data_IF_107687190924
#
_entry.id   IF_107687190924
#
_cell.length_a   1.000
_cell.length_b   1.000
_cell.length_c   1.000
_cell.angle_alpha   90.00
_cell.angle_beta   90.00
_cell.angle_gamma   90.00
#
_symmetry.space_group_name_H-M   'P 1'
#
loop_
_entity.id
_entity.type
_entity.pdbx_description
1 polymer ?
#
# COMPACT_ATOMS: atom_id res chain seq x y z
N UNK A 1 -54.57 -65.97 -10.02
CA UNK A 1 -54.03 -64.88 -9.29
C UNK A 1 -52.89 -64.50 -10.45
N UNK A 2 -53.22 -63.15 -10.87
CA UNK A 2 -52.26 -63.32 -12.21
C UNK A 2 -51.04 -62.02 -11.83
N UNK A 3 -49.74 -62.11 -11.67
CA UNK A 3 -49.11 -60.78 -11.18
C UNK A 3 -48.52 -60.17 -12.52
N UNK A 4 -48.57 -58.95 -12.61
CA UNK A 4 -47.76 -58.36 -13.50
C UNK A 4 -46.76 -57.73 -13.37
N UNK A 5 -45.04 -57.76 -13.69
CA UNK A 5 -44.29 -57.35 -13.47
C UNK A 5 -44.26 -56.39 -14.38
N UNK A 6 -43.95 -54.68 -13.61
CA UNK A 6 -44.21 -53.16 -14.42
C UNK A 6 -42.21 -53.39 -14.43
N UNK A 7 -41.41 -53.39 -15.41
CA UNK A 7 -39.96 -52.84 -15.47
C UNK A 7 -39.93 -51.61 -15.40
N UNK A 8 -39.21 -50.73 -14.29
CA UNK A 8 -39.07 -49.21 -14.19
C UNK A 8 -38.21 -48.86 -15.04
N UNK A 9 -37.21 -48.09 -15.99
CA UNK A 9 -36.32 -48.19 -16.44
C UNK A 9 -35.99 -46.41 -15.57
N UNK A 10 -34.66 -46.69 -14.77
CA UNK A 10 -33.85 -45.17 -14.07
C UNK A 10 -33.42 -44.83 -15.49
N UNK A 11 -33.42 -43.59 -15.82
CA UNK A 11 -32.56 -42.88 -16.59
C UNK A 11 -31.74 -42.05 -15.88
N UNK A 12 -30.23 -42.37 -15.60
CA UNK A 12 -29.24 -41.87 -14.71
C UNK A 12 -28.86 -40.68 -15.65
N UNK A 13 -29.20 -39.42 -15.35
CA UNK A 13 -28.80 -38.34 -16.30
C UNK A 13 -27.07 -37.56 -15.36
N UNK A 14 -25.91 -37.97 -16.40
CA UNK A 14 -24.84 -37.58 -16.04
C UNK A 14 -24.46 -36.03 -16.62
N UNK A 15 -24.28 -35.23 -15.29
CA UNK A 15 -24.17 -33.77 -14.85
C UNK A 15 -22.49 -33.89 -15.40
N UNK A 16 -22.09 -33.23 -16.36
CA UNK A 16 -20.53 -33.10 -16.89
C UNK A 16 -20.45 -31.91 -16.27
N UNK A 17 -19.47 -31.98 -14.70
CA UNK A 17 -19.05 -30.97 -13.98
C UNK A 17 -17.63 -30.64 -15.31
N UNK A 18 -18.58 -29.13 -15.66
CA UNK A 18 -16.73 -28.71 -15.84
C UNK A 18 -15.94 -28.28 -15.41
N UNK A 19 -14.86 -28.50 -14.86
CA UNK A 19 -13.47 -27.92 -13.76
C UNK A 19 -13.07 -26.84 -14.88
N UNK A 20 -13.44 -25.93 -14.81
CA UNK A 20 -12.47 -24.65 -15.22
C UNK A 20 -11.52 -24.64 -14.32
N UNK A 21 -9.98 -25.06 -14.58
CA UNK A 21 -8.79 -25.08 -13.80
C UNK A 21 -8.55 -23.30 -13.75
N UNK A 22 -8.28 -22.66 -12.54
CA UNK A 22 -8.06 -21.47 -12.62
C UNK A 22 -6.36 -21.67 -12.08
N UNK A 23 -5.93 -21.25 -13.68
CA UNK A 23 -4.63 -21.12 -13.74
C UNK A 23 -4.24 -19.64 -12.87
N UNK A 24 -3.54 -20.44 -11.81
CA UNK A 24 -2.62 -19.23 -10.82
C UNK A 24 -1.40 -18.77 -11.53
N UNK A 25 -1.92 -17.42 -11.92
CA UNK A 25 -0.50 -16.38 -12.22
C UNK A 25 1.06 -16.58 -10.86
N UNK A 26 1.23 -17.51 -11.12
CA UNK A 26 2.71 -17.56 -10.44
C UNK A 26 3.51 -16.28 -10.88
N UNK A 27 3.87 -15.24 -9.79
CA UNK A 27 5.15 -14.05 -9.99
C UNK A 27 6.39 -15.08 -10.61
N UNK A 28 6.86 -14.78 -11.74
CA UNK A 28 7.86 -14.37 -12.56
C UNK A 28 8.84 -13.62 -12.11
N UNK A 29 8.94 -13.07 -10.77
CA UNK A 29 9.52 -11.79 -10.55
C UNK A 29 10.79 -12.98 -9.50
N UNK A 30 12.18 -12.59 -9.59
CA UNK A 30 12.94 -12.86 -9.30
C UNK A 30 12.94 -11.99 -7.45
N UNK A 31 12.65 -10.68 -7.54
CA UNK A 31 12.20 -9.83 -6.48
C UNK A 31 11.10 -9.92 -5.48
N UNK A 32 10.75 -10.19 -4.28
CA UNK A 32 9.40 -9.26 -4.22
C UNK A 32 9.62 -8.18 -4.46
N UNK A 33 7.90 -7.29 -5.42
CA UNK A 33 7.84 -6.09 -5.55
C UNK A 33 7.83 -4.94 -4.55
N UNK A 34 8.45 -4.07 -4.88
CA UNK A 34 7.84 -2.85 -3.82
C UNK A 34 8.19 -1.33 -4.82
N UNK A 35 6.95 -1.25 -4.90
CA UNK A 35 6.69 0.01 -5.48
C UNK A 35 5.57 0.30 -5.02
N UNK A 36 5.53 1.88 -4.68
CA UNK A 36 4.51 2.75 -3.22
C UNK A 36 4.45 4.02 -4.03
N UNK A 37 3.84 4.80 -4.27
CA UNK A 37 3.14 6.02 -4.24
C UNK A 37 3.25 6.63 -2.73
N UNK A 38 3.63 7.68 -2.63
CA UNK A 38 3.26 8.93 -1.69
C UNK A 38 2.90 10.18 -1.65
N UNK A 39 1.95 10.35 -1.44
CA UNK A 39 1.59 11.76 -1.43
C UNK A 39 1.30 12.47 -0.01
N UNK A 40 1.18 14.47 -0.39
CA UNK A 40 0.92 14.98 0.64
C UNK A 40 0.25 15.98 0.42
N UNK A 41 -1.28 15.46 1.57
CA UNK A 41 -2.59 16.18 1.19
C UNK A 41 -2.58 17.48 1.70
N UNK A 42 -3.37 18.61 1.52
CA UNK A 42 -4.50 19.35 2.77
C UNK A 42 -5.54 19.24 3.06
N UNK A 43 -5.90 18.83 4.36
CA UNK A 43 -6.90 18.24 5.32
C UNK A 43 -6.46 17.18 5.82
N UNK A 44 -7.27 16.60 6.31
CA UNK A 44 -7.95 15.56 7.52
C UNK A 44 -8.03 14.21 6.75
N UNK A 45 -8.70 14.45 5.71
CA UNK A 45 -9.25 13.15 4.33
C UNK A 45 -8.83 13.34 3.34
N UNK A 46 -7.91 12.17 2.61
CA UNK A 46 -7.46 12.31 1.49
C UNK A 46 -7.88 12.15 0.39
N UNK A 47 -9.65 11.34 0.69
CA UNK A 47 -10.52 11.38 -0.21
C UNK A 47 -10.61 12.78 -0.75
N UNK A 48 -11.14 13.56 0.06
CA UNK A 48 -11.92 14.98 -0.19
C UNK A 48 -11.08 16.15 -0.33
N UNK A 49 -9.66 16.00 0.28
CA UNK A 49 -8.24 16.84 0.08
C UNK A 49 -8.03 17.32 -1.13
N UNK A 50 -7.46 18.25 -1.17
CA UNK A 50 -6.15 18.27 -2.16
C UNK A 50 -5.08 17.84 -2.15
N UNK A 51 -4.64 16.65 -3.28
CA UNK A 51 -3.34 16.83 -3.32
C UNK A 51 -2.12 17.79 -3.35
N UNK A 52 -1.58 17.81 -2.76
CA UNK A 52 -0.73 18.84 -2.76
C UNK A 52 0.81 18.38 -3.55
N UNK A 53 1.19 17.16 -3.08
CA UNK A 53 2.71 16.46 -4.48
C UNK A 53 2.34 15.06 -3.88
N UNK A 54 3.19 14.93 -5.15
CA UNK A 54 3.05 13.33 -5.03
C UNK A 54 4.06 12.83 -5.62
N UNK A 55 4.90 11.68 -5.28
CA UNK A 55 6.09 10.77 -5.69
C UNK A 55 5.79 9.37 -5.95
N UNK A 56 6.66 8.90 -7.27
CA UNK A 56 6.61 7.20 -6.88
C UNK A 56 7.75 6.84 -6.40
N UNK A 57 8.20 5.98 -5.98
CA UNK A 57 9.68 5.10 -5.58
C UNK A 57 9.46 3.29 -5.78
N UNK A 58 10.38 3.01 -6.92
CA UNK A 58 10.65 1.38 -6.91
C UNK A 58 11.82 1.50 -6.18
N UNK A 59 11.56 0.32 -5.46
CA UNK A 59 13.49 -0.52 -4.41
C UNK A 59 13.90 -1.64 -5.16
N UNK A 60 13.08 -2.43 -5.98
CA UNK A 60 13.09 -3.40 -6.48
C UNK A 60 13.44 -3.75 -8.18
N UNK A 61 14.14 -4.16 -8.99
CA UNK A 61 15.57 -3.95 -8.29
C UNK A 61 16.48 -3.18 -8.31
N UNK A 62 16.31 -2.27 -8.75
CA UNK A 62 17.08 -0.56 -8.61
C UNK A 62 16.12 0.17 -8.24
N UNK A 63 16.71 0.99 -7.72
CA UNK A 63 15.82 2.11 -6.17
C UNK A 63 15.73 3.08 -7.56
N UNK A 64 14.47 3.43 -8.49
CA UNK A 64 13.52 4.21 -9.11
C UNK A 64 12.61 5.28 -9.08
N UNK A 65 11.89 6.02 -9.54
CA UNK A 65 10.72 6.83 -9.61
C UNK A 65 10.60 8.34 -9.65
N UNK A 66 10.04 9.00 -9.40
CA UNK A 66 9.80 10.52 -9.76
C UNK A 66 10.18 10.99 -8.23
N UNK A 67 10.56 10.60 -7.00
CA UNK A 67 11.49 10.78 -6.13
C UNK A 67 12.58 11.54 -6.33
N UNK A 68 13.20 12.30 -5.49
CA UNK A 68 14.06 13.33 -6.13
C UNK A 68 15.53 12.64 -5.53
N UNK A 69 15.28 12.03 -4.66
CA UNK A 69 16.87 10.72 -4.19
C UNK A 69 15.84 9.35 -3.67
N UNK A 70 15.78 8.65 -4.94
CA UNK A 70 15.49 7.12 -4.74
C UNK A 70 16.01 5.95 -3.72
N UNK A 71 16.99 6.37 -3.57
CA UNK A 71 18.18 5.37 -3.29
C UNK A 71 17.85 5.80 -1.79
N UNK A 72 18.28 6.91 -1.17
CA UNK A 72 17.97 7.54 0.15
C UNK A 72 16.33 7.01 0.97
N UNK A 73 15.61 7.26 -0.16
CA UNK A 73 14.53 6.98 0.28
C UNK A 73 13.97 5.54 0.22
N UNK A 74 14.85 4.71 -0.46
CA UNK A 74 14.62 3.50 -0.23
C UNK A 74 15.41 2.47 1.18
N UNK A 75 16.27 3.30 1.00
CA UNK A 75 17.42 2.99 2.07
C UNK A 75 16.15 3.25 3.62
N UNK A 76 15.92 4.44 3.66
CA UNK A 76 14.68 4.47 5.08
C UNK A 76 13.74 3.39 5.21
N UNK A 77 13.30 3.10 3.85
CA UNK A 77 12.21 2.41 3.92
C UNK A 77 12.74 1.29 4.52
N UNK A 78 13.85 0.55 4.14
CA UNK A 78 14.46 -0.93 4.70
C UNK A 78 14.64 -0.62 5.96
N UNK A 79 15.68 0.51 6.54
CA UNK A 79 15.50 0.50 8.20
C UNK A 79 14.53 0.13 8.69
N UNK A 80 13.57 0.80 8.21
CA UNK A 80 11.93 0.61 9.06
C UNK A 80 11.34 -0.92 8.76
N UNK A 81 12.02 -2.00 8.56
CA UNK A 81 11.71 -2.63 7.86
C UNK A 81 10.18 -3.20 7.19
N UNK A 82 10.14 -1.54 6.31
CA UNK A 82 8.47 -1.25 5.81
C UNK A 82 6.92 -0.85 7.18
N UNK A 83 7.93 -1.19 8.07
CA UNK A 83 6.60 0.00 9.11
C UNK A 83 7.07 1.38 8.94
N UNK A 84 5.74 2.18 8.54
CA UNK A 84 5.54 3.48 7.96
C UNK A 84 5.62 4.23 9.10
N UNK A 85 5.26 3.68 10.22
CA UNK A 85 4.60 4.61 11.68
C UNK A 85 6.44 4.48 12.18
N UNK A 86 7.55 3.61 11.77
CA UNK A 86 8.69 4.36 12.28
C UNK A 86 9.46 5.41 11.73
N UNK A 87 8.91 5.95 10.96
CA UNK A 87 9.21 6.99 10.07
C UNK A 87 8.62 8.06 10.86
N UNK A 88 7.91 8.12 12.00
CA UNK A 88 7.45 9.15 12.43
C UNK A 88 8.29 9.14 13.78
N UNK A 89 9.16 10.30 13.34
CA UNK A 89 10.65 10.35 14.80
C UNK A 89 9.86 11.43 15.92
N UNK A 90 10.49 10.90 16.83
CA UNK A 90 10.05 11.93 17.91
C UNK A 90 10.43 13.66 17.61
N UNK A 91 9.60 14.30 17.82
CA UNK A 91 9.96 15.64 16.82
C UNK A 91 11.12 16.10 17.75
N UNK A 92 11.84 17.31 17.22
CA UNK A 92 13.04 17.65 17.65
C UNK A 92 12.58 18.16 18.97
N UNK A 93 12.59 18.49 20.23
CA UNK A 93 12.29 19.04 21.75
C UNK A 93 12.86 20.59 21.58
N UNK A 94 13.90 20.97 20.78
CA UNK A 94 14.12 21.89 20.34
C UNK A 94 13.35 22.87 18.99
N UNK A 95 12.81 22.49 18.26
CA UNK A 95 11.57 22.91 17.23
C UNK A 95 10.02 23.05 18.03
N UNK A 96 9.79 24.65 18.39
CA UNK A 96 8.51 24.79 18.87
C UNK A 96 7.56 24.95 17.21
N UNK A 97 6.45 24.71 17.56
CA UNK A 97 5.49 24.47 16.06
C UNK A 97 4.36 25.27 16.57
N UNK A 98 3.64 26.51 15.96
CA UNK A 98 2.54 26.80 15.90
C UNK A 98 1.22 25.90 16.62
N UNK A 99 0.21 26.72 17.03
CA UNK A 99 -0.65 26.21 17.76
C UNK A 99 -1.94 25.94 16.82
N UNK A 100 -1.80 26.74 15.49
CA UNK A 100 -2.86 26.81 14.69
C UNK A 100 -3.21 25.24 14.19
N UNK A 101 -4.53 25.10 13.86
CA UNK A 101 -5.04 23.78 13.05
C UNK A 101 -5.13 24.03 11.63
N UNK A 102 -4.02 23.58 10.58
CA UNK A 102 -4.41 23.37 9.19
C UNK A 102 -3.62 22.22 8.26
N UNK A 103 -4.18 20.99 8.72
CA UNK A 103 -4.24 19.59 8.71
C UNK A 103 -3.55 19.64 7.54
N UNK A 104 -2.43 18.33 7.54
CA UNK A 104 -1.87 18.19 6.37
C UNK A 104 -1.17 16.30 6.49
N UNK A 105 -2.06 15.52 5.85
CA UNK A 105 -2.08 14.28 5.74
C UNK A 105 -0.88 13.61 4.80
N UNK A 106 -0.33 12.87 4.97
CA UNK A 106 0.25 12.29 4.26
C UNK A 106 0.15 10.52 3.73
N UNK A 107 0.22 9.87 2.55
CA UNK A 107 0.29 8.52 2.68
C UNK A 107 0.93 7.89 1.84
N UNK A 108 1.37 6.52 2.07
CA UNK A 108 1.95 5.69 1.80
C UNK A 108 1.25 4.49 0.71
N UNK A 109 1.01 3.90 -0.60
CA UNK A 109 0.00 3.09 -0.96
C UNK A 109 0.77 2.10 -1.99
N UNK A 110 0.59 0.84 -1.86
CA UNK A 110 0.81 0.05 -3.07
C UNK A 110 1.33 -1.29 -2.57
N UNK A 111 3.05 -1.75 -2.79
CA UNK A 111 3.73 -3.28 -2.17
C UNK A 111 4.68 -2.67 -1.69
N UNK A 112 5.43 -3.12 -0.48
CA UNK A 112 6.27 -3.24 0.22
C UNK A 112 6.16 -4.97 0.52
N UNK A 113 7.78 -5.86 -0.58
CA UNK A 113 8.32 -7.01 -0.13
C UNK A 113 7.47 -7.74 -0.47
N UNK A 114 6.86 -7.47 -1.47
CA UNK A 114 5.57 -8.27 -1.70
C UNK A 114 4.06 -7.90 -0.92
N UNK A 115 4.41 -6.98 0.36
CA UNK A 115 3.01 -6.91 1.10
C UNK A 115 2.51 -5.78 1.00
N UNK A 116 1.08 -5.73 0.57
CA UNK A 116 0.53 -4.57 0.27
C UNK A 116 0.29 -3.35 1.19
N UNK A 117 0.68 -2.23 0.93
CA UNK A 117 0.89 -0.76 2.09
C UNK A 117 -0.34 -0.04 1.58
N UNK A 118 -1.09 0.34 2.68
CA UNK A 118 -2.42 1.59 2.40
C UNK A 118 -2.01 2.00 4.01
N UNK A 119 -0.84 3.11 4.17
CA UNK A 119 -1.05 4.04 5.58
C UNK A 119 -1.17 5.54 4.66
N UNK A 120 -1.61 6.15 5.75
CA UNK A 120 -1.48 7.54 5.73
C UNK A 120 -1.47 8.16 7.31
N UNK A 121 -0.91 9.37 7.68
CA UNK A 121 -0.63 9.98 9.12
C UNK A 121 -1.08 11.51 8.80
N UNK A 122 -1.82 12.11 9.64
CA UNK A 122 -2.20 13.57 9.48
C UNK A 122 -1.18 13.89 10.96
N UNK A 123 -0.81 15.33 10.30
CA UNK A 123 -0.42 16.06 11.19
C UNK A 123 -1.55 17.81 11.69
N UNK A 124 -1.30 17.98 12.79
CA UNK A 124 -2.45 19.31 13.07
C UNK A 124 -2.05 20.43 11.70
N UNK A 125 -0.45 20.63 11.49
CA UNK A 125 0.19 21.53 10.77
C UNK A 125 0.90 21.19 9.95
N UNK A 126 2.23 21.70 8.94
CA UNK A 126 3.25 21.68 8.18
C UNK A 126 3.98 21.85 8.57
N UNK A 127 4.27 22.64 10.12
CA UNK A 127 5.46 23.03 10.88
C UNK A 127 5.46 21.32 11.35
N UNK A 128 4.44 20.67 12.43
CA UNK A 128 4.35 19.27 12.98
C UNK A 128 5.11 18.54 12.27
N UNK A 129 3.99 18.53 10.63
CA UNK A 129 4.87 17.32 9.70
C UNK A 129 6.26 17.33 9.67
N UNK A 130 6.33 18.86 9.31
CA UNK A 130 8.17 18.87 8.99
C UNK A 130 9.28 18.50 10.51
N UNK A 131 8.21 18.73 11.65
CA UNK A 131 9.57 18.37 13.13
C UNK A 131 9.32 17.01 13.13
N UNK A 132 8.31 16.15 12.62
CA UNK A 132 8.19 14.37 12.63
C UNK A 132 9.23 13.97 11.71
N UNK A 133 9.02 14.27 10.51
CA UNK A 133 9.52 13.43 9.10
C UNK A 133 10.33 14.45 8.44
N UNK A 134 10.96 15.68 9.02
CA UNK A 134 12.10 16.43 8.46
C UNK A 134 13.69 15.57 7.82
N UNK A 135 13.92 14.78 9.48
CA UNK A 135 15.18 14.07 8.79
C UNK A 135 14.97 12.77 8.32
N UNK A 136 14.09 12.07 7.67
CA UNK A 136 13.69 11.21 6.88
C UNK A 136 13.38 11.37 5.47
N UNK A 137 14.33 10.81 4.13
CA UNK A 137 13.99 10.73 3.01
C UNK A 137 13.18 10.49 2.11
N UNK A 138 12.06 9.53 2.75
CA UNK A 138 11.17 9.11 2.47
C UNK A 138 10.11 10.42 1.75
N UNK A 139 9.89 10.97 2.76
CA UNK A 139 8.66 12.50 2.28
C UNK A 139 9.35 13.69 2.04
N UNK A 140 10.66 13.54 1.65
CA UNK A 140 11.67 14.50 1.02
C UNK A 140 11.68 15.01 -0.39
N UNK A 141 10.85 15.29 -0.72
CA UNK A 141 10.18 15.34 -2.50
C UNK A 141 9.18 16.52 -2.42
#
# INVERSE_FOLDING_TARGET
MRHRIAAASAATLLCLVGTTGMAAAQPSSLYAPSALVFTVAQGDDVATSTILRASTLSCAPTAQGTHPDPQAACAALNSTGGALDRLLASPNPDRACPMHYAPVTVTADGVWKGSRVAWKHTFSNTCVMSATLGGNSVFAF
#
